data_IF_721356733434
#
_entry.id   IF_721356733434
#
_cell.length_a   1.000
_cell.length_b   1.000
_cell.length_c   1.000
_cell.angle_alpha   90.00
_cell.angle_beta   90.00
_cell.angle_gamma   90.00
#
_symmetry.space_group_name_H-M   'P 1'
#
loop_
_entity.id
_entity.type
_entity.pdbx_description
1 polymer ?
#
# COMPACT_ATOMS: atom_id res chain seq x y z
N UNK A 1 8.73 -5.09 8.44
CA UNK A 1 8.54 -6.22 7.50
C UNK A 1 8.28 -7.57 8.35
N UNK A 2 7.21 -8.76 8.14
CA UNK A 2 7.15 -9.85 8.75
C UNK A 2 8.23 -10.85 8.15
N UNK A 3 8.66 -11.65 8.82
CA UNK A 3 9.97 -12.79 8.50
C UNK A 3 9.28 -13.64 7.20
N UNK A 4 8.05 -13.70 7.17
CA UNK A 4 7.27 -15.04 6.43
C UNK A 4 5.89 -14.33 6.35
N UNK A 5 5.00 -15.22 5.34
CA UNK A 5 3.48 -14.60 5.09
C UNK A 5 2.99 -15.21 6.21
N UNK A 6 3.05 -16.31 6.71
CA UNK A 6 2.13 -17.36 7.81
C UNK A 6 2.36 -16.33 8.86
N UNK A 7 3.07 -15.31 9.17
CA UNK A 7 3.38 -14.79 10.76
C UNK A 7 2.05 -13.56 10.23
N UNK A 8 1.93 -13.11 9.31
CA UNK A 8 0.52 -12.21 9.08
C UNK A 8 -0.60 -12.96 9.61
N UNK A 9 -0.71 -14.18 8.62
CA UNK A 9 -1.82 -14.91 8.94
C UNK A 9 -2.19 -15.38 10.36
N UNK A 10 -1.23 -15.50 11.55
CA UNK A 10 -0.67 -15.71 12.80
C UNK A 10 -1.27 -14.72 13.29
N UNK A 11 -0.65 -13.45 13.18
CA UNK A 11 -1.01 -12.39 14.06
C UNK A 11 -2.67 -12.16 13.40
N UNK A 12 -3.44 -12.51 12.66
CA UNK A 12 -4.80 -11.87 11.93
C UNK A 12 -5.41 -13.17 12.64
N UNK A 13 -4.50 -14.39 13.20
CA UNK A 13 -6.09 -15.60 13.78
C UNK A 13 -5.64 -14.66 15.00
N UNK A 14 -5.27 -13.87 15.94
CA UNK A 14 -4.40 -14.01 17.12
C UNK A 14 -5.45 -12.15 17.57
N UNK A 15 -5.99 -11.71 16.53
CA UNK A 15 -6.76 -10.42 16.61
C UNK A 15 -5.81 -9.57 17.06
N UNK A 16 -4.46 -9.76 16.59
CA UNK A 16 -3.41 -8.84 16.52
C UNK A 16 -3.74 -7.72 15.17
N UNK A 17 -4.15 -6.08 15.65
CA UNK A 17 -3.87 -5.51 14.50
C UNK A 17 -2.62 -5.06 14.15
N UNK A 18 -2.44 -5.38 12.95
CA UNK A 18 -1.13 -5.79 11.92
C UNK A 18 -1.37 -4.04 10.76
N UNK A 19 0.00 -3.50 10.42
CA UNK A 19 -0.17 -2.65 9.91
C UNK A 19 1.02 -2.83 9.14
N UNK A 20 0.31 -3.45 7.52
CA UNK A 20 1.26 -3.52 6.82
C UNK A 20 2.39 -3.21 5.97
N UNK A 21 3.70 -3.14 6.39
CA UNK A 21 4.65 -2.26 6.61
C UNK A 21 5.29 -1.76 5.28
N UNK A 22 4.86 -2.16 4.07
CA UNK A 22 4.99 -1.72 2.78
C UNK A 22 4.22 -0.53 2.84
N UNK A 23 3.08 -0.31 3.16
CA UNK A 23 1.62 0.81 3.60
C UNK A 23 2.13 2.01 4.54
N UNK A 24 2.37 1.38 5.64
CA UNK A 24 2.86 2.19 6.65
C UNK A 24 4.02 2.70 6.45
N UNK A 25 5.65 2.19 5.70
CA UNK A 25 6.60 3.33 5.79
C UNK A 25 6.60 3.93 4.18
N UNK A 26 5.19 3.91 3.26
CA UNK A 26 5.17 4.51 1.95
C UNK A 26 5.62 6.24 2.18
N UNK A 27 5.85 6.91 3.19
CA UNK A 27 6.23 7.82 3.17
C UNK A 27 7.36 8.42 2.69
N UNK A 28 8.56 7.75 2.75
CA UNK A 28 9.92 8.04 2.00
C UNK A 28 9.18 8.06 0.30
N UNK A 29 9.00 7.18 -0.08
CA UNK A 29 8.81 6.93 -1.38
C UNK A 29 7.53 8.02 -1.97
N UNK A 30 6.44 8.42 -1.06
CA UNK A 30 5.59 9.48 -1.62
C UNK A 30 6.25 11.22 -1.79
N UNK A 31 7.06 10.95 -0.79
CA UNK A 31 8.20 12.65 -0.54
C UNK A 31 8.70 12.72 -1.84
N UNK A 32 10.17 11.32 -2.07
CA UNK A 32 10.44 11.47 -3.12
C UNK A 32 9.94 11.54 -4.47
N UNK A 33 8.28 11.14 -4.36
CA UNK A 33 7.91 10.61 -5.85
C UNK A 33 7.19 12.37 -5.82
N UNK A 34 7.06 13.32 -4.96
CA UNK A 34 7.11 14.59 -5.05
C UNK A 34 8.00 16.03 -5.46
N UNK A 35 9.12 15.38 -5.18
CA UNK A 35 10.54 15.78 -5.17
C UNK A 35 10.89 15.79 -6.45
N UNK A 36 10.20 14.94 -7.80
CA UNK A 36 10.49 14.37 -8.85
C UNK A 36 9.59 15.45 -9.37
N UNK A 37 8.58 16.37 -9.49
CA UNK A 37 7.16 16.58 -9.44
C UNK A 37 7.76 18.22 -9.18
N UNK A 38 8.62 18.64 -9.02
CA UNK A 38 8.80 20.34 -8.45
C UNK A 38 9.16 20.42 -6.85
N UNK A 39 8.86 19.32 -6.25
CA UNK A 39 9.04 19.47 -4.55
C UNK A 39 7.97 20.49 -4.17
N UNK A 40 6.56 19.96 -4.43
CA UNK A 40 5.33 20.56 -3.29
C UNK A 40 5.29 19.85 -2.09
N UNK A 41 6.22 20.80 -1.04
CA UNK A 41 5.64 20.04 0.16
C UNK A 41 4.64 19.98 0.84
N UNK A 42 3.93 20.84 0.78
CA UNK A 42 2.62 21.15 0.96
C UNK A 42 1.57 19.53 0.74
N UNK A 43 1.69 19.43 -0.76
CA UNK A 43 0.89 18.34 -1.53
C UNK A 43 1.82 17.09 -0.89
N UNK A 44 3.26 16.55 -0.54
CA UNK A 44 3.89 15.76 -0.43
C UNK A 44 3.27 15.65 0.97
N UNK A 45 3.18 16.40 1.88
CA UNK A 45 2.56 15.88 3.23
C UNK A 45 0.99 15.82 3.55
N UNK A 46 0.55 16.36 2.84
CA UNK A 46 -0.89 15.40 2.28
C UNK A 46 -1.05 14.14 1.63
N UNK A 47 -0.26 13.88 1.23
CA UNK A 47 0.02 12.55 0.51
C UNK A 47 0.24 11.38 1.75
N UNK A 48 1.34 11.42 2.48
CA UNK A 48 1.93 11.40 3.50
C UNK A 48 0.81 10.94 4.38
N UNK A 49 0.02 12.17 4.89
CA UNK A 49 -1.48 12.12 6.10
C UNK A 49 -1.95 11.26 5.32
N UNK A 50 -2.44 10.53 4.55
CA UNK A 50 -3.42 9.60 3.48
C UNK A 50 -2.76 8.07 3.39
N UNK A 51 -1.99 8.01 4.40
CA UNK A 51 -1.59 6.79 4.31
C UNK A 51 -2.22 6.17 5.75
N UNK A 52 -2.47 7.22 7.03
CA UNK A 52 -3.81 6.64 7.28
C UNK A 52 -4.84 6.43 7.31
N UNK A 53 -5.48 7.37 6.19
CA UNK A 53 -6.95 6.74 5.75
C UNK A 53 -6.78 5.52 4.74
N UNK A 54 -5.46 5.35 4.22
CA UNK A 54 -5.28 3.86 3.14
C UNK A 54 -5.52 2.91 4.33
N UNK A 55 -4.47 2.86 5.30
CA UNK A 55 -4.63 1.22 6.62
C UNK A 55 -6.15 1.27 7.49
N UNK A 56 -6.39 2.59 7.53
CA UNK A 56 -7.83 2.36 7.59
C UNK A 56 -8.81 1.93 6.82
N UNK A 57 -8.61 1.85 5.73
CA UNK A 57 -9.07 1.41 4.48
C UNK A 57 -8.90 -0.59 4.44
N UNK A 58 -7.83 -0.72 4.67
CA UNK A 58 -7.50 -1.97 4.52
C UNK A 58 -7.63 -2.66 6.09
N UNK A 59 -8.01 -2.50 7.53
CA UNK A 59 -8.10 -3.06 8.74
C UNK A 59 -9.66 -2.85 8.32
N UNK A 60 -10.44 -2.12 7.99
CA UNK A 60 -12.13 -2.05 7.75
C UNK A 60 -12.14 -3.33 6.90
N UNK A 61 -11.71 -3.38 5.77
CA UNK A 61 -12.09 -4.61 4.67
C UNK A 61 -11.02 -5.93 5.36
N UNK A 62 -10.19 -5.49 5.73
CA UNK A 62 -9.83 -6.77 6.72
C UNK A 62 -10.92 -7.79 7.26
N UNK A 63 -11.29 -6.85 8.36
CA UNK A 63 -12.35 -6.84 8.90
C UNK A 63 -13.60 -7.59 8.61
N UNK A 64 -14.44 -7.20 8.02
CA UNK A 64 -15.43 -7.50 6.84
C UNK A 64 -15.12 -8.48 6.10
N UNK A 65 -14.00 -8.50 5.50
CA UNK A 65 -13.83 -10.10 5.09
C UNK A 65 -13.05 -11.02 5.40
N UNK A 66 -12.44 -11.08 6.96
CA UNK A 66 -11.64 -12.17 7.54
C UNK A 66 -10.68 -12.39 6.44
N UNK A 67 -9.95 -11.73 6.72
CA UNK A 67 -9.16 -11.90 5.64
C UNK A 67 -7.52 -11.07 6.39
N UNK A 68 -6.10 -11.38 6.58
CA UNK A 68 -5.34 -10.61 7.15
C UNK A 68 -5.09 -9.52 6.21
N UNK A 69 -4.68 -8.36 7.03
CA UNK A 69 -4.43 -7.01 6.17
C UNK A 69 -3.46 -6.83 5.48
N UNK A 70 -2.14 -8.08 5.05
CA UNK A 70 -1.34 -7.75 4.37
C UNK A 70 -1.84 -8.12 3.08
N UNK A 71 -2.67 -9.20 2.74
CA UNK A 71 -3.51 -9.50 1.96
C UNK A 71 -4.48 -9.13 0.97
N UNK A 72 -5.52 -7.86 2.22
CA UNK A 72 -6.52 -6.63 1.54
C UNK A 72 -5.02 -5.84 1.10
N UNK A 73 -4.43 -5.67 1.40
CA UNK A 73 -3.49 -4.06 1.13
C UNK A 73 -2.80 -4.80 -0.15
N UNK A 74 -2.45 -5.59 -0.83
CA UNK A 74 -1.77 -6.28 -1.67
C UNK A 74 -2.98 -6.15 -2.92
N UNK A 75 -4.57 -6.36 -2.65
CA UNK A 75 -5.22 -6.87 -3.51
C UNK A 75 -6.08 -5.32 -3.75
N UNK A 76 -6.00 -4.43 -2.57
CA UNK A 76 -6.42 -3.35 -3.24
C UNK A 76 -5.31 -2.46 -4.04
N UNK A 77 -3.30 -2.74 -3.61
CA UNK A 77 -2.73 -2.43 -4.71
C UNK A 77 -2.92 -2.74 -6.35
N UNK A 78 -3.00 -4.05 -6.27
CA UNK A 78 -3.60 -4.95 -7.87
C UNK A 78 -4.96 -4.39 -8.77
N UNK A 79 -5.50 -3.80 -7.39
CA UNK A 79 -6.83 -3.41 -8.06
C UNK A 79 -6.97 -1.82 -8.43
N UNK A 80 -5.54 -1.01 -7.75
CA UNK A 80 -5.78 0.28 -8.42
C UNK A 80 -4.72 0.21 -9.68
N UNK A 81 -3.62 -0.54 -9.88
CA UNK A 81 -2.47 -1.15 -11.02
C UNK A 81 -3.54 -1.30 -12.00
N UNK A 82 -4.42 -2.31 -12.09
CA UNK A 82 -5.51 -2.27 -13.06
C UNK A 82 -6.23 -1.18 -13.15
N UNK A 83 -6.97 -0.63 -12.38
CA UNK A 83 -7.61 0.27 -12.87
C UNK A 83 -6.67 1.41 -13.66
N UNK A 84 -5.76 1.66 -13.19
CA UNK A 84 -5.10 3.04 -14.02
C UNK A 84 -4.47 1.90 -15.38
N UNK A 85 -3.72 0.93 -15.76
CA UNK A 85 -3.35 0.07 -17.22
C UNK A 85 -4.84 0.40 -17.70
N UNK A 86 -6.21 0.30 -17.33
CA UNK A 86 -7.45 0.58 -18.22
C UNK A 86 -8.00 2.05 -18.67
N UNK A 87 -7.54 3.12 -17.44
CA UNK A 87 -6.89 4.08 -18.06
C UNK A 87 -6.61 4.62 -18.52
N UNK A 88 -5.25 3.94 -19.26
CA UNK A 88 -3.67 3.97 -19.71
C UNK A 88 -3.13 3.14 -20.25
N UNK A 89 -3.81 2.87 -21.35
CA UNK A 89 -3.31 1.50 -22.14
C UNK A 89 -1.62 1.61 -22.55
N UNK A 90 -0.48 2.43 -21.68
CA UNK A 90 0.92 2.80 -21.60
C UNK A 90 1.74 1.22 -21.18
N UNK A 91 2.05 0.75 -21.83
CA UNK A 91 2.65 -0.71 -21.69
C UNK A 91 3.75 -0.10 -20.76
N UNK A 92 3.92 -1.03 -19.37
CA UNK A 92 5.36 -0.98 -18.28
C UNK A 92 6.21 -1.24 -19.15
N UNK A 93 7.24 -0.76 -18.98
CA UNK A 93 8.86 -0.77 -19.17
C UNK A 93 8.55 -2.58 -18.76
N UNK A 94 9.29 -3.27 -19.29
CA UNK A 94 9.97 -4.37 -19.09
C UNK A 94 10.73 -4.36 -18.17
N UNK A 95 10.57 -5.22 -17.04
CA UNK A 95 11.52 -4.93 -15.98
C UNK A 95 13.28 -5.05 -16.23
N UNK A 96 13.73 -3.79 -16.30
CA UNK A 96 15.40 -3.84 -15.62
C UNK A 96 15.67 -4.84 -14.66
N UNK A 97 16.27 -6.13 -14.78
CA UNK A 97 16.97 -6.75 -14.79
C UNK A 97 17.66 -6.25 -13.71
N UNK A 98 17.98 -6.01 -12.51
CA UNK A 98 19.22 -5.66 -11.81
C UNK A 98 19.49 -6.65 -10.83
#
# INVERSE_FOLDING_TARGET
>A
MLAAPEHGVELHRRGVLYAPDYAANAGGIIYLAEELRGHDLPTAARRIMAIGETLTKVWRTSREQDLPPEEVADRMAEQRIEAMRRLSPRPLPARAVY
#
